data_IF_038041972656
#
_entry.id   IF_038041972656
#
_cell.length_a   1.000
_cell.length_b   1.000
_cell.length_c   1.000
_cell.angle_alpha   90.00
_cell.angle_beta   90.00
_cell.angle_gamma   90.00
#
_symmetry.space_group_name_H-M   'P 1'
#
loop_
_entity.id
_entity.type
_entity.pdbx_description
1 polymer ?
#
# COMPACT_ATOMS: atom_id res chain seq x y z
N UNK A 1 11.45 -21.97 6.93
CA UNK A 1 11.29 -21.02 5.80
C UNK A 1 9.94 -20.67 5.81
N UNK A 2 9.24 -19.41 6.19
CA UNK A 2 7.86 -19.47 6.19
C UNK A 2 7.32 -18.19 5.28
N UNK A 3 6.59 -18.60 4.61
CA UNK A 3 5.84 -16.75 3.86
C UNK A 3 4.45 -16.36 4.65
N UNK A 4 4.64 -15.51 4.08
CA UNK A 4 2.72 -15.05 5.03
C UNK A 4 2.73 -13.61 3.33
N UNK A 5 0.91 -13.77 3.10
CA UNK A 5 0.73 -12.82 2.25
C UNK A 5 -0.39 -11.57 3.29
N UNK A 6 -0.12 -10.88 3.31
CA UNK A 6 -0.76 -9.48 3.61
C UNK A 6 -1.71 -8.70 2.77
N UNK A 7 -3.15 -8.74 2.43
CA UNK A 7 -3.34 -8.34 1.75
C UNK A 7 -4.78 -7.66 2.57
N UNK A 8 -5.06 -5.77 2.09
CA UNK A 8 -6.20 -4.82 2.65
C UNK A 8 -6.46 -4.32 1.41
N UNK A 9 -7.84 -4.25 1.55
CA UNK A 9 -8.27 -2.89 1.07
C UNK A 9 -8.67 -1.64 1.49
N UNK A 10 -8.62 -1.45 2.98
CA UNK A 10 -8.30 -0.72 3.91
C UNK A 10 -6.95 0.42 3.47
N UNK A 11 -6.93 1.72 3.41
CA UNK A 11 -5.27 2.00 3.26
C UNK A 11 -4.65 2.31 4.15
N UNK A 12 -3.50 2.09 4.25
CA UNK A 12 -2.78 2.72 5.69
C UNK A 12 -2.69 4.11 5.65
N UNK A 13 -2.43 4.57 7.15
CA UNK A 13 -2.23 5.34 8.09
C UNK A 13 -1.16 5.92 7.60
N UNK A 14 -0.58 7.42 6.86
CA UNK A 14 0.71 7.42 6.70
C UNK A 14 1.84 7.73 7.69
N UNK A 15 1.47 8.14 9.22
CA UNK A 15 2.17 8.32 10.12
C UNK A 15 2.17 7.14 10.78
N UNK A 16 1.25 6.20 10.97
CA UNK A 16 1.67 4.66 11.40
C UNK A 16 2.36 3.74 10.91
N UNK A 17 2.62 3.91 9.21
CA UNK A 17 3.06 2.83 8.33
C UNK A 17 4.23 3.57 8.01
N UNK A 18 4.62 4.58 8.72
CA UNK A 18 5.94 5.08 8.52
C UNK A 18 6.93 5.13 10.13
N UNK A 19 6.15 4.85 10.79
CA UNK A 19 6.64 4.81 11.91
C UNK A 19 6.80 3.10 12.28
N UNK A 20 6.31 2.55 11.08
CA UNK A 20 6.38 1.04 11.43
C UNK A 20 7.55 0.25 10.71
N UNK A 21 8.24 1.46 9.82
CA UNK A 21 9.16 1.12 8.56
C UNK A 21 10.06 -0.06 9.21
N UNK A 22 10.73 0.80 10.37
CA UNK A 22 11.92 -0.40 10.64
C UNK A 22 12.44 -1.03 11.44
N UNK A 23 10.54 -1.36 12.08
CA UNK A 23 10.19 -2.31 12.88
C UNK A 23 9.71 -3.71 12.02
N UNK A 24 9.67 -3.47 10.17
CA UNK A 24 8.46 -4.06 9.68
C UNK A 24 10.19 -4.66 8.91
N UNK A 25 10.89 -3.86 8.77
CA UNK A 25 12.36 -4.45 8.02
C UNK A 25 13.32 -5.47 8.91
N UNK A 26 13.24 -5.08 9.99
CA UNK A 26 13.77 -5.91 10.99
C UNK A 26 13.20 -7.63 11.56
N UNK A 27 11.88 -7.54 11.05
CA UNK A 27 10.78 -8.91 11.06
C UNK A 27 11.24 -9.43 10.11
N UNK A 28 11.21 -9.26 8.54
CA UNK A 28 11.28 -9.95 7.63
C UNK A 28 12.65 -10.13 7.00
N UNK A 29 13.20 -11.28 6.82
CA UNK A 29 13.91 -11.69 5.64
C UNK A 29 14.18 -10.76 4.32
N UNK A 30 12.80 -11.00 3.48
CA UNK A 30 12.26 -10.13 2.29
C UNK A 30 10.77 -9.89 2.55
N UNK A 31 10.63 -8.85 1.98
CA UNK A 31 9.13 -8.58 1.55
C UNK A 31 9.06 -7.66 0.31
N UNK A 32 7.85 -7.88 -0.27
CA UNK A 32 8.02 -6.97 -1.34
C UNK A 32 6.25 -6.73 -1.87
N UNK A 33 6.02 -6.24 -2.36
CA UNK A 33 4.66 -5.99 -2.80
C UNK A 33 4.23 -4.30 -3.40
N UNK A 34 2.71 -3.69 -3.61
CA UNK A 34 1.99 -2.99 -3.28
C UNK A 34 1.43 -2.65 -2.21
N UNK A 35 1.56 -1.04 -2.15
CA UNK A 35 0.54 -0.62 -0.97
C UNK A 35 0.34 0.57 -1.37
N UNK A 36 -1.46 0.75 -0.68
CA UNK A 36 -2.21 1.94 -0.76
C UNK A 36 -2.22 2.93 0.45
N UNK A 37 -1.90 4.57 0.35
CA UNK A 37 -1.72 5.05 1.63
C UNK A 37 -3.48 5.86 1.99
N UNK A 38 -3.55 6.28 2.85
CA UNK A 38 -4.61 7.30 2.36
C UNK A 38 -4.90 8.65 2.15
N UNK A 39 -3.68 9.35 2.70
CA UNK A 39 -3.31 10.43 1.64
C UNK A 39 -2.77 10.82 0.61
N UNK A 40 -2.58 9.42 -0.12
CA UNK A 40 -1.90 9.27 -1.81
C UNK A 40 -3.07 8.96 -2.18
N UNK A 41 -4.13 9.07 -2.68
CA UNK A 41 -5.25 8.35 -2.85
C UNK A 41 -5.17 8.10 -4.23
N UNK A 42 -4.24 8.71 -5.40
CA UNK A 42 -3.94 8.53 -6.75
C UNK A 42 -2.67 7.61 -7.06
N UNK A 43 -1.36 7.45 -5.71
CA UNK A 43 -0.73 6.84 -6.10
C UNK A 43 -0.35 5.14 -5.80
N UNK A 44 -0.38 4.33 -6.34
CA UNK A 44 0.22 2.90 -6.00
C UNK A 44 1.64 3.09 -5.90
N UNK A 45 2.07 2.39 -4.32
CA UNK A 45 3.56 2.61 -4.43
C UNK A 45 3.91 1.00 -3.99
N UNK A 46 5.26 0.98 -4.01
CA UNK A 46 6.13 -0.56 -4.50
C UNK A 46 6.54 -0.25 -2.44
N UNK A 47 6.23 -1.44 -2.60
CA UNK A 47 7.01 -2.07 -0.94
C UNK A 47 7.95 -2.69 -1.09
N UNK A 48 9.61 -2.87 -0.80
CA UNK A 48 10.40 -3.73 -0.24
C UNK A 48 11.44 -3.62 0.82
N UNK A 49 11.45 -4.62 1.30
CA UNK A 49 12.60 -5.20 2.25
C UNK A 49 13.51 -5.88 1.65
N UNK A 50 15.04 -5.62 2.16
CA UNK A 50 16.17 -6.97 1.47
C UNK A 50 17.08 -5.66 2.60
N UNK A 51 18.06 -7.00 2.71
CA UNK A 51 19.11 -6.26 4.21
C UNK A 51 18.74 -5.63 4.92
N UNK A 52 17.75 -5.82 5.54
CA UNK A 52 17.62 -4.98 6.73
C UNK A 52 16.93 -3.45 6.87
N UNK A 53 16.79 -2.97 5.45
CA UNK A 53 15.78 -2.27 5.18
C UNK A 53 15.05 -2.18 4.52
N UNK A 54 13.99 -0.90 4.74
CA UNK A 54 12.35 -0.58 3.45
C UNK A 54 12.90 -0.11 2.90
N UNK A 55 12.12 -0.04 1.52
CA UNK A 55 12.27 0.66 0.28
C UNK A 55 11.04 0.84 -0.39
N UNK A 56 10.48 1.92 -0.34
CA UNK A 56 9.54 2.48 -1.32
C UNK A 56 9.51 3.32 -2.14
N UNK A 57 8.60 2.72 -3.33
CA UNK A 57 9.07 3.73 -4.60
C UNK A 57 7.68 3.98 -5.82
N UNK A 58 7.75 4.42 -6.54
CA UNK A 58 6.20 4.94 -7.30
C UNK A 58 6.15 3.35 -8.13
N UNK A 59 4.64 3.05 -8.19
CA UNK A 59 4.48 2.15 -9.05
C UNK A 59 3.48 2.30 -10.12
N UNK A 60 3.06 4.14 -9.96
CA UNK A 60 2.45 4.79 -10.98
C UNK A 60 0.85 5.16 -10.24
N UNK A 61 -0.48 5.09 -11.19
CA UNK A 61 -1.31 5.66 -10.61
C UNK A 61 -2.41 4.59 -9.90
N UNK A 62 -3.31 4.16 -9.85
CA UNK A 62 -4.53 3.15 -9.47
C UNK A 62 -5.28 3.54 -10.95
N UNK A 63 -5.54 2.92 -11.86
CA UNK A 63 -6.57 2.63 -12.64
C UNK A 63 -8.27 3.42 -12.11
N UNK A 64 -8.58 3.43 -10.80
CA UNK A 64 -9.29 4.25 -10.49
C UNK A 64 -8.95 6.00 -10.60
N UNK A 65 -8.05 6.17 -10.40
CA UNK A 65 -7.46 7.33 -10.55
C UNK A 65 -6.94 7.60 -11.88
N UNK A 66 -7.36 7.49 -13.06
CA UNK A 66 -7.49 7.49 -14.48
C UNK A 66 -8.26 7.76 -14.83
N UNK A 67 -8.95 8.54 -16.21
CA UNK A 67 -9.99 8.37 -17.04
C UNK A 67 -9.43 7.08 -18.05
N UNK A 68 -10.77 6.10 -18.51
CA UNK A 68 -10.63 4.97 -18.98
C UNK A 68 -9.45 5.22 -20.23
N UNK A 69 -9.79 6.14 -21.20
CA UNK A 69 -8.52 6.46 -22.67
C UNK A 69 -6.84 6.10 -22.07
N UNK A 70 -6.82 5.67 -20.62
CA UNK A 70 -5.57 5.96 -20.05
C UNK A 70 -5.42 4.81 -19.57
N UNK A 71 -5.84 3.54 -19.70
CA UNK A 71 -5.86 2.76 -18.61
C UNK A 71 -5.04 1.28 -19.24
N UNK A 72 -4.55 1.73 -20.97
CA UNK A 72 -3.11 1.28 -21.60
C UNK A 72 -2.27 1.53 -21.05
N UNK A 73 -2.42 2.89 -20.46
CA UNK A 73 -0.41 3.37 -19.45
C UNK A 73 -0.55 2.45 -18.55
N UNK A 74 -0.68 1.68 -18.00
CA UNK A 74 -1.22 0.90 -16.80
C UNK A 74 -0.52 -0.47 -16.86
N UNK A 75 0.77 -0.93 -15.78
CA UNK A 75 1.21 -1.91 -16.41
C UNK A 75 0.18 -3.47 -16.69
N UNK A 76 0.07 -4.23 -17.79
CA UNK A 76 -0.84 -5.25 -18.35
C UNK A 76 -1.35 -5.99 -17.46
N UNK A 77 -0.39 -6.38 -16.32
CA UNK A 77 -0.84 -7.22 -15.19
C UNK A 77 -1.81 -6.26 -14.27
N UNK A 78 -2.15 -5.24 -14.18
CA UNK A 78 -2.95 -4.84 -13.24
C UNK A 78 -4.27 -4.77 -14.02
N UNK A 79 -4.35 -4.36 -15.31
CA UNK A 79 -5.42 -4.39 -16.41
C UNK A 79 -6.25 -6.16 -16.56
N UNK A 80 -5.49 -7.35 -16.44
CA UNK A 80 -5.93 -8.42 -16.34
C UNK A 80 -6.61 -9.08 -15.21
N UNK A 81 -6.73 -8.09 -13.70
CA UNK A 81 -7.18 -8.48 -12.69
C UNK A 81 -8.12 -7.53 -12.25
N UNK A 82 -8.70 -6.54 -13.30
CA UNK A 82 -9.58 -5.24 -12.52
C UNK A 82 -10.52 -5.62 -12.70
N UNK A 83 -10.87 -6.71 -13.76
CA UNK A 83 -12.56 -7.15 -13.39
C UNK A 83 -12.64 -8.21 -12.16
N UNK A 84 -11.70 -8.72 -11.96
CA UNK A 84 -11.55 -9.57 -10.35
C UNK A 84 -11.55 -9.11 -9.26
N UNK A 85 -10.80 -7.75 -9.41
CA UNK A 85 -10.66 -6.93 -8.08
C UNK A 85 -11.02 -5.76 -7.65
N UNK A 86 -11.78 -5.00 -8.83
CA UNK A 86 -12.41 -3.67 -8.45
C UNK A 86 -13.22 -3.92 -7.16
N UNK A 87 -13.29 -2.70 -6.89
CA UNK A 87 -14.01 -2.54 -5.36
C UNK A 87 -15.19 -1.15 -6.30
N UNK A 88 -16.42 -1.14 -5.66
CA UNK A 88 -17.09 -0.02 -6.27
C UNK A 88 -16.63 1.18 -5.63
N UNK A 89 -16.08 1.43 -4.53
CA UNK A 89 -15.96 2.31 -3.68
C UNK A 89 -14.65 3.11 -3.96
N UNK A 90 -13.35 1.87 -4.14
CA UNK A 90 -12.22 1.75 -3.94
C UNK A 90 -11.90 1.68 -5.35
N UNK A 91 -12.11 1.14 -6.52
CA UNK A 91 -11.64 0.76 -7.63
C UNK A 91 -10.32 -0.58 -7.36
N UNK A 92 -9.55 -0.05 -8.07
CA UNK A 92 -8.49 -1.28 -8.44
C UNK A 92 -7.45 -1.01 -6.90
N UNK A 93 -7.49 0.11 -6.09
CA UNK A 93 -6.40 0.37 -5.03
C UNK A 93 -6.66 -0.73 -3.91
N UNK A 94 -5.27 -0.84 -3.51
CA UNK A 94 -5.24 -2.21 -2.36
C UNK A 94 -3.71 -2.05 -2.21
N UNK A 95 -3.88 -3.37 -0.64
CA UNK A 95 -2.58 -3.21 -0.38
C UNK A 95 -2.48 -4.34 -0.47
N UNK A 96 -1.27 -5.25 -1.24
CA UNK A 96 -1.19 -6.36 -1.27
C UNK A 96 0.63 -6.81 -1.05
N UNK A 97 0.87 -7.13 -0.16
CA UNK A 97 2.50 -7.52 0.42
C UNK A 97 2.78 -8.93 0.73
N UNK A 98 3.81 -9.65 0.20
CA UNK A 98 4.65 -10.90 0.48
C UNK A 98 5.68 -10.87 1.11
N UNK A 99 5.34 -11.09 2.50
CA UNK A 99 6.91 -11.60 3.30
C UNK A 99 7.34 -13.55 3.38
N UNK A 100 8.85 -12.93 3.36
CA UNK A 100 9.36 -14.59 3.42
C UNK A 100 10.88 -14.11 4.37
N UNK A 101 11.02 -15.49 4.83
CA UNK A 101 11.42 -15.21 6.31
C UNK A 101 12.39 -16.52 6.65
N UNK A 102 12.83 -16.75 7.70
CA UNK A 102 13.39 -17.78 8.67
C UNK A 102 12.50 -17.90 9.95
N UNK A 103 11.60 -17.93 10.73
CA UNK A 103 11.30 -18.07 12.26
C UNK A 103 10.49 -16.81 11.92
N UNK A 104 9.85 -16.64 10.74
CA UNK A 104 9.02 -15.03 10.58
C UNK A 104 7.99 -15.80 11.43
N UNK A 105 7.51 -14.56 12.16
CA UNK A 105 6.52 -14.19 13.43
C UNK A 105 5.40 -13.55 12.56
N UNK A 106 4.69 -14.55 11.84
CA UNK A 106 4.25 -14.20 10.55
C UNK A 106 2.71 -12.92 11.18
N UNK A 107 2.64 -13.73 12.51
CA UNK A 107 1.24 -13.02 13.73
C UNK A 107 1.24 -11.45 14.38
N UNK A 108 3.01 -11.97 14.74
CA UNK A 108 3.18 -9.90 14.93
C UNK A 108 3.68 -9.45 13.60
N UNK A 109 3.85 -9.68 12.35
CA UNK A 109 4.09 -8.99 11.23
C UNK A 109 2.49 -8.61 10.80
N UNK A 110 1.55 -9.22 10.53
CA UNK A 110 0.20 -9.16 10.36
C UNK A 110 -0.61 -8.00 11.26
N UNK A 111 -0.39 -8.02 12.61
CA UNK A 111 -0.57 -7.34 13.92
C UNK A 111 0.27 -5.83 13.62
N UNK A 112 1.20 -5.37 13.32
CA UNK A 112 2.08 -4.65 12.96
C UNK A 112 1.35 -3.96 12.05
N UNK A 113 0.72 -4.77 10.41
CA UNK A 113 0.38 -3.77 9.44
C UNK A 113 -0.99 -3.94 9.71
N UNK A 114 -1.67 -4.33 10.27
CA UNK A 114 -3.50 -4.11 10.40
C UNK A 114 -3.42 -3.01 11.58
N UNK A 115 -2.63 -2.58 12.94
CA UNK A 115 -2.87 -1.61 13.29
C UNK A 115 -2.20 -0.19 12.74
N UNK A 116 -1.83 -0.40 11.23
CA UNK A 116 -0.81 0.76 10.26
C UNK A 116 -2.64 1.57 9.49
N UNK A 117 -3.35 0.24 9.26
CA UNK A 117 -4.80 0.40 8.80
C UNK A 117 -5.48 1.99 9.14
N UNK A 118 -6.22 2.21 8.19
CA UNK A 118 -7.48 3.65 8.70
C UNK A 118 -8.14 2.19 9.97
N UNK A 119 -8.49 2.90 10.70
CA UNK A 119 -9.75 2.73 11.65
C UNK A 119 -11.46 2.50 11.21
N UNK A 120 -12.28 2.20 11.68
CA UNK A 120 -13.47 2.42 10.91
C UNK A 120 -13.96 4.11 11.64
N UNK A 121 -13.79 4.36 12.38
CA UNK A 121 -13.90 6.24 12.63
C UNK A 121 -13.07 7.11 11.56
N UNK A 122 -11.71 6.70 11.24
CA UNK A 122 -11.11 7.15 10.19
C UNK A 122 -11.61 7.01 8.75
N UNK A 123 -12.13 5.79 8.32
CA UNK A 123 -13.10 5.34 7.11
C UNK A 123 -14.10 6.23 7.10
N UNK A 124 -14.86 6.44 8.16
CA UNK A 124 -15.93 7.18 7.60
C UNK A 124 -16.17 8.26 7.70
N UNK A 125 -14.39 9.25 7.80
CA UNK A 125 -14.34 10.65 7.83
C UNK A 125 -14.13 10.81 6.22
N UNK A 126 -14.01 9.93 5.40
CA UNK A 126 -13.86 9.82 4.33
C UNK A 126 -12.16 10.21 3.30
N UNK A 127 -12.31 10.28 1.95
CA UNK A 127 -11.20 11.02 1.32
C UNK A 127 -10.57 12.88 2.01
N UNK A 128 -11.37 13.42 1.42
CA UNK A 128 -11.44 14.86 2.36
C UNK A 128 -10.52 14.64 3.82
N UNK A 129 -10.97 13.60 4.42
CA UNK A 129 -9.79 13.88 6.07
C UNK A 129 -8.67 13.11 5.90
N UNK A 130 -8.77 12.20 4.87
CA UNK A 130 -7.74 11.37 4.30
C UNK A 130 -6.26 12.32 4.12
N UNK A 131 -6.43 13.00 2.93
CA UNK A 131 -5.68 14.05 2.80
C UNK A 131 -5.18 14.72 3.44
N UNK A 132 -5.79 15.43 4.42
CA UNK A 132 -5.45 16.29 5.28
C UNK A 132 -4.77 15.34 6.56
N UNK A 133 -4.12 13.83 6.40
CA UNK A 133 -3.33 13.26 7.66
C UNK A 133 -2.41 13.74 7.44
N UNK A 134 -1.19 13.84 8.46
CA UNK A 134 -0.30 13.96 8.61
C UNK A 134 0.72 13.29 7.73
N UNK A 135 1.38 13.54 6.56
CA UNK A 135 2.21 12.64 5.82
C UNK A 135 3.87 12.72 5.61
N UNK A 136 4.33 11.63 6.43
CA UNK A 136 6.23 11.88 6.21
C UNK A 136 6.37 11.45 5.11
N UNK A 137 5.82 10.93 4.25
CA UNK A 137 5.61 10.67 2.66
C UNK A 137 5.18 11.78 1.97
N UNK A 138 5.01 12.96 1.88
CA UNK A 138 4.51 14.26 1.15
C UNK A 138 5.82 14.42 0.37
N UNK A 139 5.11 14.26 -1.07
CA UNK A 139 6.34 14.92 -2.30
C UNK A 139 7.37 13.87 -2.49
N UNK A 140 6.97 12.49 -1.95
CA UNK A 140 8.27 11.86 -2.06
C UNK A 140 7.92 10.85 -3.34
N UNK A 141 6.84 10.82 -3.79
CA UNK A 141 5.96 9.81 -4.63
C UNK A 141 5.26 10.57 -5.69
N UNK A 142 5.58 12.29 -5.92
CA UNK A 142 5.14 13.01 -6.83
C UNK A 142 4.91 12.24 -8.52
N UNK A 143 3.64 12.23 -8.42
CA UNK A 143 3.28 11.87 -9.90
C UNK A 143 2.66 13.18 -10.97
N UNK A 144 3.32 13.25 -12.59
CA UNK A 144 3.10 14.14 -13.27
C UNK A 144 1.29 14.67 -13.11
N UNK A 145 0.82 15.49 -13.19
CA UNK A 145 -0.54 15.19 -14.11
C UNK A 145 -0.84 14.54 -15.22
N UNK A 146 -2.16 13.99 -14.52
CA UNK A 146 -2.78 13.18 -16.13
C UNK A 146 -2.54 14.14 -17.47
#
# INVERSE_FOLDING_TARGET
>A
MASLLFESRRPFHPQRLHDALEELADRALRARGQLWIASQPDTALGFEVAGGGAVMDRLGRWLAALPPSRWNDAPPSRLLTVDATWDPYYGDRRTELAFIGVDLAADAVTTILTDCLLTDDELADGWGAWSALPDPFAGCFSVPEP
#
